data_IF_058411924687
#
_entry.id   IF_058411924687
#
_cell.length_a   1.000
_cell.length_b   1.000
_cell.length_c   1.000
_cell.angle_alpha   90.00
_cell.angle_beta   90.00
_cell.angle_gamma   90.00
#
_symmetry.space_group_name_H-M   'P 1'
#
loop_
_entity.id
_entity.type
_entity.pdbx_description
1 polymer ?
#
# COMPACT_ATOMS: atom_id res chain seq x y z
N UNK A 1 23.70 9.30 -23.35
CA UNK A 1 24.17 7.64 -23.05
C UNK A 1 23.48 7.90 -21.50
N UNK A 2 22.63 7.71 -21.02
CA UNK A 2 22.34 7.82 -19.73
C UNK A 2 22.38 6.04 -19.08
N UNK A 3 23.30 5.76 -18.51
CA UNK A 3 23.20 4.23 -18.05
C UNK A 3 21.64 4.49 -16.63
N UNK A 4 20.80 3.82 -16.62
CA UNK A 4 19.81 3.52 -15.97
C UNK A 4 20.87 2.55 -14.91
N UNK A 5 20.89 3.10 -14.05
CA UNK A 5 20.88 2.67 -13.14
C UNK A 5 19.88 1.72 -12.59
N UNK A 6 20.08 0.79 -12.32
CA UNK A 6 19.27 -0.46 -12.21
C UNK A 6 19.29 -0.14 -10.96
N UNK A 7 17.93 0.12 -9.94
CA UNK A 7 18.40 0.29 -8.54
C UNK A 7 17.63 -0.57 -8.17
N UNK A 8 17.64 -1.79 -8.65
CA UNK A 8 17.29 -2.54 -7.56
C UNK A 8 16.65 -3.39 -6.38
N UNK A 9 15.80 -3.32 -6.05
CA UNK A 9 15.41 -3.45 -5.03
C UNK A 9 15.74 -4.91 -4.60
N UNK A 10 16.52 -5.01 -3.87
CA UNK A 10 16.85 -6.39 -3.44
C UNK A 10 16.98 -6.91 -2.26
N UNK A 11 15.72 -7.86 -1.44
CA UNK A 11 15.58 -8.22 -0.13
C UNK A 11 15.15 -9.64 -0.29
N UNK A 12 15.32 -10.09 0.63
CA UNK A 12 15.02 -11.45 1.18
C UNK A 12 13.96 -11.72 2.67
N UNK A 13 13.03 -12.53 1.79
CA UNK A 13 12.08 -13.00 2.28
C UNK A 13 12.10 -14.38 2.35
N UNK A 14 11.96 -15.40 3.79
CA UNK A 14 12.14 -16.75 3.59
C UNK A 14 13.42 -17.56 2.97
N UNK A 15 14.62 -16.52 2.40
CA UNK A 15 15.05 -17.11 1.80
C UNK A 15 15.01 -16.53 0.12
N UNK A 16 13.68 -16.18 -0.23
CA UNK A 16 13.95 -16.12 -1.78
C UNK A 16 14.18 -14.45 -1.77
N UNK A 17 14.90 -14.26 -2.82
CA UNK A 17 15.51 -13.05 -3.40
C UNK A 17 13.71 -12.25 -4.25
N UNK A 18 13.68 -11.13 -3.47
CA UNK A 18 12.78 -10.39 -4.23
C UNK A 18 13.72 -9.67 -4.79
N UNK A 19 13.65 -9.40 -6.46
CA UNK A 19 14.11 -8.18 -7.67
C UNK A 19 13.22 -7.72 -8.08
N UNK A 20 13.19 -6.03 -7.19
CA UNK A 20 12.29 -4.66 -7.78
C UNK A 20 13.31 -4.27 -8.97
N UNK A 21 12.38 -3.95 -9.38
CA UNK A 21 13.14 -3.14 -10.68
C UNK A 21 12.08 -1.43 -10.63
N UNK A 22 13.03 -0.33 -11.37
CA UNK A 22 11.96 1.16 -11.52
C UNK A 22 10.52 0.79 -12.35
N UNK A 23 9.93 1.23 -12.86
CA UNK A 23 8.81 1.10 -13.70
C UNK A 23 9.28 1.31 -15.27
N UNK A 24 8.51 0.60 -15.96
CA UNK A 24 9.10 0.98 -17.26
C UNK A 24 7.68 2.18 -18.01
N UNK A 25 8.11 2.34 -19.45
CA UNK A 25 7.21 3.60 -19.69
C UNK A 25 5.42 3.14 -19.76
N UNK A 26 5.79 1.79 -20.18
CA UNK A 26 3.99 1.39 -20.11
C UNK A 26 3.75 1.37 -19.18
N UNK A 27 4.06 0.97 -18.15
CA UNK A 27 3.54 1.19 -16.30
C UNK A 27 3.61 2.61 -16.06
N UNK A 28 4.46 3.66 -16.24
CA UNK A 28 4.24 4.70 -16.18
C UNK A 28 3.27 5.64 -16.64
N UNK A 29 2.80 5.11 -18.20
CA UNK A 29 1.28 5.24 -18.92
C UNK A 29 0.45 4.74 -18.15
N UNK A 30 0.27 3.87 -17.83
CA UNK A 30 -1.12 3.43 -16.65
C UNK A 30 -1.35 3.74 -15.94
N UNK A 31 -0.31 4.41 -15.32
CA UNK A 31 -0.90 5.33 -13.98
C UNK A 31 -0.81 6.65 -14.15
N UNK A 32 -0.44 7.00 -15.11
CA UNK A 32 -0.69 8.46 -15.45
C UNK A 32 -2.35 9.04 -16.38
N UNK A 33 -2.65 7.31 -16.87
CA UNK A 33 -3.97 7.58 -17.17
C UNK A 33 -4.85 7.62 -16.27
N UNK A 34 -4.41 7.34 -14.98
CA UNK A 34 -5.08 7.40 -13.77
C UNK A 34 -5.00 8.60 -13.03
N UNK A 35 -4.06 9.41 -13.87
CA UNK A 35 -3.80 10.52 -13.08
C UNK A 35 -2.81 10.50 -11.57
N UNK A 36 -2.05 9.40 -11.62
CA UNK A 36 -1.33 9.31 -10.82
C UNK A 36 0.27 9.82 -11.46
N UNK A 37 0.83 10.99 -10.76
CA UNK A 37 1.94 11.13 -10.78
C UNK A 37 3.43 10.41 -10.59
N UNK A 38 4.56 10.77 -11.73
CA UNK A 38 5.44 9.48 -11.15
C UNK A 38 6.51 10.26 -9.85
N UNK A 39 6.20 11.48 -9.08
CA UNK A 39 6.03 12.06 -7.84
C UNK A 39 5.46 11.18 -6.85
N UNK A 40 4.41 10.81 -6.78
CA UNK A 40 3.69 10.38 -5.99
C UNK A 40 4.43 8.28 -6.38
N UNK A 41 4.62 8.01 -7.43
CA UNK A 41 4.74 7.01 -7.28
C UNK A 41 6.40 6.48 -6.77
N UNK A 42 7.39 7.53 -6.67
CA UNK A 42 8.69 7.50 -6.09
C UNK A 42 7.93 6.94 -4.58
N UNK A 43 7.53 8.54 -4.04
CA UNK A 43 7.08 8.86 -2.47
C UNK A 43 6.91 7.63 -1.95
N UNK A 44 5.86 6.55 -2.41
CA UNK A 44 5.18 5.66 -2.64
C UNK A 44 6.01 4.24 -2.34
N UNK A 45 7.42 4.42 -3.74
CA UNK A 45 8.10 3.34 -3.42
C UNK A 45 7.40 2.20 -4.34
N UNK A 46 6.37 2.57 -5.14
CA UNK A 46 5.89 1.81 -6.43
C UNK A 46 6.92 1.08 -7.62
N UNK A 47 7.13 -0.21 -7.75
CA UNK A 47 7.98 -0.70 -8.30
C UNK A 47 7.49 -1.85 -9.51
N UNK A 48 8.54 -2.19 -10.33
CA UNK A 48 7.30 -3.71 -11.08
C UNK A 48 8.73 -4.48 -10.74
N UNK A 49 7.56 -5.82 -10.91
CA UNK A 49 8.34 -7.45 -11.22
C UNK A 49 8.49 -7.69 -12.08
N UNK A 50 9.44 -8.15 -12.50
CA UNK A 50 9.53 -9.22 -14.21
C UNK A 50 9.51 -10.48 -13.76
N UNK A 51 8.69 -11.57 -14.38
CA UNK A 51 8.29 -13.00 -14.54
C UNK A 51 9.26 -13.37 -15.37
N UNK A 52 9.71 -13.85 -16.15
CA UNK A 52 9.53 -14.09 -17.62
C UNK A 52 9.36 -12.93 -18.47
N UNK A 53 8.75 -12.90 -19.47
CA UNK A 53 8.17 -11.91 -20.43
C UNK A 53 7.26 -10.96 -19.64
N UNK A 54 6.71 -11.27 -18.11
CA UNK A 54 5.62 -10.44 -17.99
C UNK A 54 5.88 -9.19 -16.96
N UNK A 55 5.60 -8.52 -16.77
CA UNK A 55 5.90 -7.30 -15.63
C UNK A 55 4.39 -7.02 -14.99
N UNK A 56 4.83 -6.85 -13.84
CA UNK A 56 3.93 -6.90 -12.77
C UNK A 56 4.29 -5.26 -11.85
N UNK A 57 2.88 -4.62 -11.47
CA UNK A 57 2.89 -3.76 -10.60
C UNK A 57 3.25 -4.30 -9.10
N UNK A 58 4.35 -3.51 -9.05
CA UNK A 58 4.71 -3.88 -7.39
C UNK A 58 4.52 -2.64 -5.97
N UNK A 59 3.92 -3.44 -5.23
CA UNK A 59 3.66 -2.43 -3.93
C UNK A 59 4.57 -2.93 -2.86
N UNK A 60 5.42 -2.29 -2.52
CA UNK A 60 6.71 -2.53 -1.16
C UNK A 60 5.96 -2.19 -0.38
N UNK A 61 5.65 -2.95 0.58
CA UNK A 61 5.04 -2.37 2.34
C UNK A 61 6.26 -1.93 2.98
N UNK A 62 6.55 -1.10 3.85
CA UNK A 62 7.48 -0.61 4.55
C UNK A 62 6.90 -0.25 6.26
N UNK A 63 8.04 -0.88 6.77
CA UNK A 63 7.84 -0.41 8.32
C UNK A 63 9.54 0.28 8.42
N UNK A 64 9.77 1.37 8.88
CA UNK A 64 11.04 2.44 9.75
C UNK A 64 12.05 2.39 8.01
N UNK A 65 11.25 2.36 7.22
CA UNK A 65 12.08 2.45 5.83
C UNK A 65 12.62 0.87 5.57
N UNK A 66 12.43 0.15 6.43
CA UNK A 66 12.75 -1.32 5.83
C UNK A 66 11.57 -2.17 4.60
N UNK A 67 11.63 -2.68 4.11
CA UNK A 67 10.73 -3.83 3.52
C UNK A 67 10.16 -4.49 4.02
N UNK A 68 8.63 -5.07 4.63
CA UNK A 68 8.53 -5.93 5.02
C UNK A 68 7.59 -7.01 4.16
N UNK A 69 7.03 -6.74 3.15
CA UNK A 69 6.07 -7.42 2.63
C UNK A 69 6.03 -6.81 1.26
N UNK A 70 5.48 -7.36 -0.11
CA UNK A 70 5.32 -6.82 -1.25
C UNK A 70 3.88 -7.21 -2.02
N UNK A 71 3.00 -7.24 -2.38
CA UNK A 71 1.89 -7.00 -3.04
C UNK A 71 2.20 -6.66 -4.41
N UNK A 72 1.54 -7.74 -5.27
CA UNK A 72 1.64 -7.48 -6.72
C UNK A 72 0.10 -7.56 -7.34
N UNK A 73 0.36 -6.45 -8.38
CA UNK A 73 -0.93 -6.87 -9.24
C UNK A 73 -0.49 -6.34 -11.14
N UNK A 74 -1.28 -7.67 -11.87
CA UNK A 74 -1.33 -7.04 -13.39
C UNK A 74 -2.33 -6.27 -13.40
N UNK A 75 -2.16 -6.00 -14.29
CA UNK A 75 -3.05 -4.52 -15.28
C UNK A 75 -4.53 -4.99 -15.45
N UNK A 76 -4.67 -5.97 -15.15
CA UNK A 76 -6.24 -6.85 -15.52
C UNK A 76 -6.70 -6.89 -14.25
N UNK A 77 -6.31 -6.30 -13.11
CA UNK A 77 -6.33 -6.23 -11.50
C UNK A 77 -6.59 -7.73 -10.90
N UNK A 78 -5.27 -9.02 -11.35
CA UNK A 78 -5.50 -10.20 -10.21
C UNK A 78 -4.10 -9.94 -9.73
N UNK A 79 -4.11 -10.39 -8.41
CA UNK A 79 -3.34 -9.64 -7.21
C UNK A 79 -2.55 -10.65 -6.83
N UNK A 80 -1.77 -11.02 -5.91
CA UNK A 80 -0.70 -11.80 -5.05
C UNK A 80 -0.13 -11.46 -3.92
N UNK A 81 0.56 -11.97 -3.27
CA UNK A 81 2.18 -11.42 -2.51
C UNK A 81 2.39 -12.22 -1.92
N UNK A 82 3.53 -12.17 -1.83
CA UNK A 82 4.68 -12.65 -1.18
C UNK A 82 3.96 -13.51 0.21
N UNK A 83 4.95 -14.76 0.02
CA UNK A 83 4.29 -15.59 1.29
C UNK A 83 4.84 -15.63 2.70
N UNK A 84 4.10 -16.21 3.22
CA UNK A 84 5.02 -15.81 5.28
C UNK A 84 5.62 -14.31 5.48
N UNK A 85 5.19 -13.46 4.85
CA UNK A 85 5.53 -12.17 4.99
C UNK A 85 4.25 -12.05 6.30
N UNK A 86 4.96 -10.97 7.22
CA UNK A 86 3.91 -9.88 8.39
C UNK A 86 2.97 -9.09 7.19
N UNK A 87 1.75 -8.61 7.25
CA UNK A 87 0.55 -8.51 7.15
C UNK A 87 0.42 -6.98 7.49
N UNK A 88 1.18 -5.86 7.07
CA UNK A 88 0.82 -4.52 7.82
C UNK A 88 0.26 -3.29 6.96
N UNK A 89 0.27 -2.39 7.11
CA UNK A 89 -0.59 -1.44 6.31
C UNK A 89 0.43 -0.67 5.08
N UNK A 90 -0.35 -0.47 3.90
CA UNK A 90 0.99 0.24 3.15
C UNK A 90 0.76 1.46 3.27
N UNK A 91 2.19 2.33 3.20
CA UNK A 91 2.23 3.57 3.67
C UNK A 91 2.48 3.79 5.29
N UNK A 92 2.70 2.78 5.87
CA UNK A 92 2.42 2.87 7.61
C UNK A 92 3.57 3.61 8.04
N UNK A 93 4.51 4.00 7.65
CA UNK A 93 5.77 5.23 7.43
C UNK A 93 4.88 6.60 7.84
N UNK A 94 4.07 7.24 6.88
CA UNK A 94 3.38 8.19 6.52
C UNK A 94 2.55 8.29 7.71
N UNK A 95 2.43 7.88 8.27
CA UNK A 95 0.83 7.86 9.65
C UNK A 95 1.52 8.21 10.54
N UNK A 96 3.37 7.90 11.00
CA UNK A 96 3.58 8.40 12.29
C UNK A 96 3.85 9.67 12.52
N UNK A 97 3.30 10.22 13.63
CA UNK A 97 3.28 10.91 14.62
C UNK A 97 2.28 12.02 14.24
N UNK A 98 0.76 11.24 13.27
CA UNK A 98 -0.21 12.25 12.64
C UNK A 98 -0.94 11.69 13.35
N UNK A 99 -2.27 13.17 13.60
CA UNK A 99 -3.05 13.26 14.53
C UNK A 99 -4.21 12.98 13.95
N UNK A 100 -4.52 12.75 12.84
CA UNK A 100 -5.70 12.56 11.80
C UNK A 100 -4.90 11.19 10.73
N UNK A 101 -5.86 9.88 10.81
CA UNK A 101 -5.32 9.01 9.81
C UNK A 101 -6.47 8.52 8.48
N UNK A 102 -6.41 8.48 7.56
CA UNK A 102 -7.50 7.71 6.50
C UNK A 102 -7.14 6.27 6.24
N UNK A 103 -7.85 5.94 6.21
CA UNK A 103 -7.88 4.24 6.01
C UNK A 103 -8.32 4.01 4.79
N UNK A 104 -7.89 3.42 3.41
CA UNK A 104 -8.46 3.21 2.05
C UNK A 104 -7.98 1.52 2.11
N UNK A 105 -9.33 1.04 0.92
CA UNK A 105 -9.17 -0.64 0.32
C UNK A 105 -7.54 -0.90 0.08
N UNK A 106 -7.62 0.13 -0.74
CA UNK A 106 -7.02 -0.32 -2.26
C UNK A 106 -5.21 0.82 -2.04
N UNK A 107 -4.17 0.26 -2.23
CA UNK A 107 -3.01 0.76 -2.99
C UNK A 107 -3.25 1.97 -3.74
N UNK A 108 -4.26 1.75 -4.94
CA UNK A 108 -4.25 2.53 -5.93
C UNK A 108 -5.10 4.05 -5.02
N UNK A 109 -6.28 3.42 -4.01
CA UNK A 109 -6.82 4.39 -3.68
C UNK A 109 -5.99 5.43 -2.41
N UNK A 110 -4.98 4.72 -1.78
CA UNK A 110 -3.62 5.61 -1.40
C UNK A 110 -2.94 6.41 -2.03
N UNK A 111 -2.77 5.83 -3.42
CA UNK A 111 -1.95 6.77 -4.34
C UNK A 111 -2.85 8.08 -4.32
N UNK A 112 -4.15 7.78 -5.14
CA UNK A 112 -5.18 8.71 -4.96
C UNK A 112 -5.15 9.65 -4.55
N UNK A 113 -5.56 9.34 -2.67
CA UNK A 113 -5.53 10.19 -1.71
C UNK A 113 -3.86 11.04 -1.79
N UNK A 114 -3.00 10.66 -2.22
CA UNK A 114 -1.61 10.90 -2.20
C UNK A 114 -1.61 12.39 -3.23
N UNK A 115 -2.85 12.25 -4.39
CA UNK A 115 -2.68 13.13 -5.36
C UNK A 115 -3.59 14.27 -4.78
N UNK A 116 -4.70 14.10 -4.13
CA UNK A 116 -5.19 14.64 -3.55
C UNK A 116 -4.58 15.54 -2.08
N UNK A 117 -3.19 15.61 -2.08
CA UNK A 117 -2.76 16.20 -0.98
C UNK A 117 -2.90 15.53 0.49
N UNK A 118 -3.60 14.30 0.36
CA UNK A 118 -3.65 13.75 2.02
C UNK A 118 -2.69 12.58 2.14
N UNK A 119 -1.06 12.79 2.49
CA UNK A 119 -0.22 11.92 2.55
C UNK A 119 -0.55 11.36 4.09
N UNK A 120 -1.30 11.12 5.27
CA UNK A 120 -1.58 10.43 6.12
C UNK A 120 -2.14 9.76 6.34
N UNK A 121 -2.59 8.65 4.95
CA UNK A 121 -3.12 7.60 4.59
C UNK A 121 -2.56 6.31 4.43
N UNK A 122 -2.97 5.28 4.47
CA UNK A 122 -2.65 4.11 4.66
C UNK A 122 -3.47 3.28 3.59
N UNK A 123 -3.13 1.73 3.33
CA UNK A 123 -4.21 0.94 2.78
C UNK A 123 -3.79 -0.04 3.20
N UNK A 124 -5.31 -0.99 3.47
CA UNK A 124 -5.30 -2.30 4.53
C UNK A 124 -4.51 -3.16 3.56
N UNK A 125 -3.97 -4.59 4.15
CA UNK A 125 -2.96 -5.51 3.35
C UNK A 125 -3.76 -6.17 2.54
N UNK A 126 -5.27 -6.50 2.44
CA UNK A 126 -6.30 -7.89 2.38
C UNK A 126 -7.68 -7.72 2.14
N UNK A 127 -7.95 -6.27 1.76
CA UNK A 127 -9.17 -5.63 1.53
C UNK A 127 -10.06 -6.57 2.94
N UNK A 128 -11.41 -6.89 2.86
CA UNK A 128 -12.50 -7.21 3.47
C UNK A 128 -12.17 -8.45 4.15
N UNK A 129 -12.12 -9.33 5.44
CA UNK A 129 -11.39 -9.81 5.99
C UNK A 129 -11.96 -11.41 5.38
N UNK A 130 -10.11 -11.79 6.15
CA UNK A 130 -9.99 -12.44 7.62
C UNK A 130 -8.69 -11.95 8.20
N UNK A 131 -9.10 -10.76 9.15
CA UNK A 131 -8.22 -10.18 9.85
C UNK A 131 -6.84 -9.19 9.83
N UNK A 132 -6.88 -8.30 10.21
CA UNK A 132 -6.01 -7.00 10.43
C UNK A 132 -5.31 -7.43 11.85
N UNK A 133 -4.20 -7.53 11.72
CA UNK A 133 -3.32 -7.71 13.19
C UNK A 133 -3.77 -6.76 13.81
N UNK A 134 -3.97 -6.06 15.11
CA UNK A 134 -4.12 -5.31 16.50
C UNK A 134 -2.41 -4.36 16.45
N UNK A 135 -1.55 -5.17 15.98
CA UNK A 135 -0.28 -4.49 16.57
C UNK A 135 0.48 -3.35 15.41
N UNK A 136 -0.65 -3.49 14.20
CA UNK A 136 -0.42 -2.28 13.00
C UNK A 136 -1.48 -1.41 13.10
N UNK A 137 -2.30 -1.61 13.92
CA UNK A 137 -3.18 -0.35 13.67
C UNK A 137 -2.39 1.12 14.45
N UNK A 138 -2.85 1.80 14.23
CA UNK A 138 -2.12 3.25 14.87
C UNK A 138 -2.94 2.82 16.60
N UNK A 139 -2.76 3.32 17.27
CA UNK A 139 -2.85 2.91 19.15
C UNK A 139 -3.35 4.33 19.02
N UNK A 140 -4.35 4.24 20.32
CA UNK A 140 -5.27 5.58 20.88
C UNK A 140 -4.14 6.87 21.08
N UNK A 141 -3.02 6.47 21.21
CA UNK A 141 -1.51 7.27 21.71
C UNK A 141 -1.10 8.32 20.15
N UNK A 142 -1.70 7.56 18.93
CA UNK A 142 -0.82 7.30 18.20
C UNK A 142 -1.62 8.24 16.63
N UNK A 143 -3.25 8.59 16.76
CA UNK A 143 -3.62 9.22 16.36
C UNK A 143 -5.27 9.80 16.98
N UNK A 144 -5.72 10.63 17.11
CA UNK A 144 -6.80 11.03 17.58
C UNK A 144 -7.85 11.08 16.88
N UNK A 145 -8.30 11.11 15.51
CA UNK A 145 -8.74 10.56 14.37
C UNK A 145 -9.08 10.00 12.93
N UNK A 146 -10.15 8.46 13.15
CA UNK A 146 -9.52 7.85 12.67
C UNK A 146 -10.60 8.15 10.29
N UNK A 147 -10.08 8.60 9.72
CA UNK A 147 -11.17 8.67 8.52
C UNK A 147 -11.43 6.72 8.05
N UNK A 148 -12.52 6.56 7.87
CA UNK A 148 -12.35 5.65 6.91
C UNK A 148 -12.91 5.60 5.69
N UNK A 149 -12.25 5.24 4.69
CA UNK A 149 -12.87 5.41 3.04
C UNK A 149 -12.13 4.02 2.15
N UNK A 150 -13.41 3.49 2.76
CA UNK A 150 -13.90 2.06 2.23
C UNK A 150 -14.29 1.72 0.83
N UNK A 151 -14.68 1.12 0.37
CA UNK A 151 -15.24 1.00 -0.52
C UNK A 151 -17.01 1.32 -0.42
N UNK A 152 -17.73 1.77 -1.09
CA UNK A 152 -19.46 1.85 -0.96
C UNK A 152 -20.17 0.78 -1.38
N UNK A 153 -19.52 -0.44 -1.33
CA UNK A 153 -20.11 -1.76 -1.68
C UNK A 153 -20.16 -2.70 -0.13
N UNK A 154 -21.18 -3.61 -0.22
CA UNK A 154 -21.32 -4.58 0.84
C UNK A 154 -19.71 -5.15 1.75
N UNK A 155 -19.18 -5.43 0.94
CA UNK A 155 -17.40 -6.00 1.61
C UNK A 155 -17.18 -4.85 1.74
N UNK A 156 -16.64 -3.78 1.51
CA UNK A 156 -16.36 -2.37 1.76
C UNK A 156 -16.90 -1.81 3.27
N UNK A 157 -18.15 -2.23 3.34
CA UNK A 157 -18.77 -1.32 4.55
C UNK A 157 -18.62 -2.72 5.73
N UNK A 158 -18.76 -4.22 5.34
CA UNK A 158 -18.10 -5.17 6.49
C UNK A 158 -16.78 -4.59 6.63
N UNK A 159 -15.82 -4.27 5.56
CA UNK A 159 -14.60 -3.90 6.50
C UNK A 159 -14.39 -2.61 7.55
N UNK A 160 -15.36 -1.78 7.26
CA UNK A 160 -15.56 -0.48 7.92
C UNK A 160 -16.03 -0.94 8.83
N UNK A 161 -16.42 -1.75 9.34
CA UNK A 161 -17.36 -2.14 10.55
C UNK A 161 -16.23 -2.74 11.18
N UNK A 162 -15.51 -3.75 10.65
CA UNK A 162 -14.72 -4.24 11.33
C UNK A 162 -13.04 -3.82 11.69
N UNK A 163 -12.53 -2.38 11.10
CA UNK A 163 -11.93 -1.69 11.31
C UNK A 163 -12.22 -0.78 12.62
N UNK A 164 -13.67 -0.48 12.10
CA UNK A 164 -14.22 0.31 13.72
C UNK A 164 -14.26 -0.37 15.04
N UNK A 165 -14.56 -1.49 14.92
CA UNK A 165 -14.96 -2.51 16.16
C UNK A 165 -13.12 -2.89 16.14
N UNK A 166 -12.43 -3.23 15.87
CA UNK A 166 -10.90 -3.04 16.03
C UNK A 166 -10.61 -2.04 17.16
N UNK A 167 -10.72 -0.65 15.93
CA UNK A 167 -9.85 0.43 16.20
C UNK A 167 -10.99 1.39 17.48
N UNK A 168 -11.80 0.78 17.83
CA UNK A 168 -12.57 1.84 18.63
C UNK A 168 -13.59 2.78 18.32
N UNK A 169 -14.76 2.37 18.29
CA UNK A 169 -15.69 2.86 17.33
C UNK A 169 -15.71 4.41 17.82
N UNK A 170 -15.11 4.95 19.20
CA UNK A 170 -15.48 6.79 19.32
C UNK A 170 -14.38 7.34 19.06
N UNK A 171 -13.64 6.61 17.89
CA UNK A 171 -12.77 7.42 16.69
C UNK A 171 -12.67 8.02 15.44
N UNK A 172 -13.97 7.48 15.15
CA UNK A 172 -14.81 7.57 14.11
C UNK A 172 -15.74 8.70 14.20
N UNK A 173 -15.88 9.32 13.42
CA UNK A 173 -16.67 10.88 12.71
C UNK A 173 -17.59 10.33 11.93
#
# INVERSE_FOLDING_TARGET
>A
MFAAVFLACLCRFGGILIVLSNLELALQGYFAERLISRQTLQRNTVMQKRVGDQIFIAFPYRRNGVLVSCKYRDINKKFWQERDTEKIFYGLDDIKGESDIIIVEGEMDKLAMEEAGFRNCVSVPDGAPPSVSTKDLPSEEQASRIILATDGDPPGQALAEELARRLGRERFA
#
